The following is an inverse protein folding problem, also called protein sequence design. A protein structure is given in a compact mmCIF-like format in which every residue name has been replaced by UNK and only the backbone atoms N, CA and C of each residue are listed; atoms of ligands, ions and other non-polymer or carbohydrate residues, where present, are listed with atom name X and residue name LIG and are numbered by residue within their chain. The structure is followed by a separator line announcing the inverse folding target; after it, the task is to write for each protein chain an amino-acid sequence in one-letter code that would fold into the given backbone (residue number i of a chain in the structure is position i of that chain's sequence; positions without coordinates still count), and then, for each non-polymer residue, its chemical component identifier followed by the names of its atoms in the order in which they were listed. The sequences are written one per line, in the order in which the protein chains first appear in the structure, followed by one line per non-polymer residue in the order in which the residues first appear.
data_IF_337468568419
#
_entry.id   IF_337468568419
#
_cell.length_a   1.000
_cell.length_b   1.000
_cell.length_c   1.000
_cell.angle_alpha   90.00
_cell.angle_beta   90.00
_cell.angle_gamma   90.00
#
_symmetry.space_group_name_H-M   'P 1'
#
loop_
_entity.id
_entity.type
_entity.pdbx_description
1 polymer ?
#
# COMPACT_ATOMS: atom_id res chain seq x y z
N UNK A 1 9.93 18.29 -8.08
CA UNK A 1 8.43 17.53 -8.90
C UNK A 1 7.68 17.80 -7.62
N UNK A 2 6.68 18.14 -7.91
CA UNK A 2 5.45 18.29 -6.73
C UNK A 2 5.43 16.87 -6.36
N UNK A 3 5.12 16.69 -4.96
CA UNK A 3 4.66 15.08 -4.23
C UNK A 3 3.38 14.26 -4.58
N UNK A 4 2.81 14.46 -5.94
CA UNK A 4 1.91 14.13 -6.67
C UNK A 4 1.85 12.89 -7.34
N UNK A 5 3.50 12.63 -8.15
CA UNK A 5 3.91 11.98 -8.74
C UNK A 5 5.10 10.76 -8.22
N UNK A 6 4.87 9.81 -8.31
CA UNK A 6 5.94 8.29 -7.86
C UNK A 6 6.76 7.82 -8.87
N UNK A 7 8.01 7.23 -8.99
CA UNK A 7 8.69 6.59 -9.98
C UNK A 7 9.60 7.56 -10.63
N UNK A 8 10.25 7.65 -11.55
CA UNK A 8 10.85 8.02 -12.76
C UNK A 8 10.56 7.11 -14.37
N UNK A 9 11.02 6.36 -13.94
CA UNK A 9 10.73 5.27 -15.76
C UNK A 9 8.80 4.57 -15.49
N UNK A 10 8.42 3.94 -14.78
CA UNK A 10 7.15 3.84 -14.18
C UNK A 10 6.63 5.18 -13.29
N UNK A 11 6.37 6.24 -14.47
CA UNK A 11 6.00 7.13 -13.64
C UNK A 11 4.61 7.48 -13.42
N UNK A 12 3.62 7.61 -12.30
CA UNK A 12 2.20 7.37 -11.48
C UNK A 12 2.18 8.85 -10.68
N UNK A 13 1.50 9.55 -11.63
CA UNK A 13 0.81 11.11 -11.31
C UNK A 13 -0.66 10.96 -11.03
N UNK A 14 -0.55 10.97 -9.37
CA UNK A 14 -1.95 10.65 -8.93
C UNK A 14 -2.68 12.09 -8.90
N UNK A 15 -4.22 12.33 -9.41
CA UNK A 15 -4.81 13.23 -9.04
C UNK A 15 -6.70 13.41 -8.77
N UNK A 16 -7.04 14.59 -8.48
CA UNK A 16 -8.56 13.91 -7.88
C UNK A 16 -8.52 14.56 -6.62
N UNK A 17 -10.21 14.55 -5.62
CA UNK A 17 -10.14 14.88 -4.73
C UNK A 17 -11.44 13.90 -4.16
N UNK A 18 -11.07 13.44 -2.85
CA UNK A 18 -11.93 12.68 -2.39
C UNK A 18 -13.97 12.53 -2.28
N UNK A 19 -13.96 13.83 -2.65
CA UNK A 19 -15.34 14.58 -2.29
C UNK A 19 -15.75 15.75 -4.34
N UNK A 20 -14.57 15.14 -4.67
CA UNK A 20 -14.69 15.52 -6.24
C UNK A 20 -15.63 14.83 -6.76
N UNK A 21 -15.52 15.28 -8.45
CA UNK A 21 -16.23 14.55 -9.04
C UNK A 21 -15.79 13.01 -9.57
N UNK A 22 -14.27 12.74 -9.61
CA UNK A 22 -13.43 11.40 -9.39
C UNK A 22 -12.09 11.67 -8.77
N UNK A 23 -11.12 10.57 -9.07
CA UNK A 23 -10.05 10.55 -8.97
C UNK A 23 -9.48 9.40 -10.03
N UNK A 24 -8.42 9.69 -9.84
CA UNK A 24 -7.70 9.04 -11.34
C UNK A 24 -5.98 8.89 -10.93
N UNK A 25 -5.41 8.51 -11.75
CA UNK A 25 -3.63 8.19 -12.07
C UNK A 25 -3.59 8.51 -13.63
N UNK A 26 -2.61 9.08 -13.49
CA UNK A 26 -1.75 9.04 -15.13
C UNK A 26 -0.19 7.87 -15.13
N UNK A 27 -0.16 7.05 -15.89
CA UNK A 27 0.79 6.21 -15.44
C UNK A 27 1.77 6.36 -17.05
N UNK A 28 3.04 6.59 -16.73
CA UNK A 28 4.03 7.09 -17.84
C UNK A 28 4.44 6.10 -17.49
N UNK A 29 5.48 5.30 -18.94
CA UNK A 29 6.63 4.36 -19.03
C UNK A 29 6.17 2.69 -19.15
N UNK A 30 4.53 3.01 -18.97
CA UNK A 30 4.17 1.20 -19.24
C UNK A 30 5.13 0.81 -20.73
N UNK A 31 5.27 -0.09 -20.27
CA UNK A 31 5.92 -1.24 -21.57
C UNK A 31 4.69 -1.24 -22.51
N UNK A 32 5.01 -1.04 -24.52
CA UNK A 32 4.00 -1.53 -25.10
C UNK A 32 3.39 -2.85 -25.35
N UNK A 33 2.67 -3.46 -26.01
CA UNK A 33 2.45 -4.84 -26.46
C UNK A 33 2.04 -5.63 -25.07
N UNK A 34 1.80 -5.49 -23.83
CA UNK A 34 1.12 -6.17 -23.16
C UNK A 34 -0.34 -5.98 -22.67
N UNK A 35 -1.47 -7.00 -22.73
CA UNK A 35 -2.61 -7.14 -23.10
C UNK A 35 -3.22 -6.71 -21.64
N UNK A 36 -3.87 -5.52 -21.72
CA UNK A 36 -4.61 -4.81 -20.68
C UNK A 36 -5.90 -3.96 -20.83
N UNK A 37 -7.36 -4.66 -19.55
CA UNK A 37 -8.21 -3.98 -20.15
C UNK A 37 -8.94 -3.54 -18.31
N UNK A 38 -9.88 -3.20 -18.31
CA UNK A 38 -10.02 -2.90 -16.75
C UNK A 38 -10.61 -3.92 -15.83
N UNK A 39 -10.83 -5.11 -16.45
CA UNK A 39 -11.52 -6.48 -16.05
C UNK A 39 -9.68 -6.78 -14.92
N UNK A 40 -8.54 -6.56 -15.94
CA UNK A 40 -6.86 -6.67 -15.08
C UNK A 40 -6.96 -6.20 -14.04
N UNK A 41 -7.88 -4.48 -14.05
CA UNK A 41 -7.63 -3.94 -12.58
C UNK A 41 -8.25 -4.14 -11.82
N UNK A 42 -9.74 -4.24 -11.81
CA UNK A 42 -10.69 -4.23 -11.00
C UNK A 42 -10.59 -5.00 -9.81
N UNK A 43 -9.86 -6.24 -10.35
CA UNK A 43 -9.75 -7.31 -9.03
C UNK A 43 -9.16 -6.68 -7.62
N UNK A 44 -7.72 -6.27 -8.03
CA UNK A 44 -7.05 -5.18 -6.92
C UNK A 44 -8.08 -4.08 -6.49
N UNK A 45 -9.22 -3.31 -7.22
CA UNK A 45 -10.09 -2.19 -6.30
C UNK A 45 -10.54 -2.84 -5.56
N UNK A 46 -11.87 -3.93 -6.29
CA UNK A 46 -12.58 -4.57 -5.56
C UNK A 46 -12.49 -5.17 -3.81
N UNK A 47 -11.01 -5.58 -3.95
CA UNK A 47 -10.22 -5.99 -2.69
C UNK A 47 -9.82 -4.56 -1.74
N UNK A 48 -9.92 -3.60 -1.93
CA UNK A 48 -9.09 -2.61 -1.75
C UNK A 48 -10.48 -1.34 -1.49
N UNK A 49 -11.80 -1.58 -2.02
CA UNK A 49 -12.78 -0.96 -2.08
C UNK A 49 -13.46 -0.79 -0.90
N UNK A 50 -14.44 0.74 -0.41
CA UNK A 50 -15.22 0.56 0.66
C UNK A 50 -16.19 -0.13 0.47
N UNK A 51 -17.07 -0.69 2.13
CA UNK A 51 -18.24 -1.11 1.89
C UNK A 51 -18.40 -3.16 1.86
N UNK A 52 -16.70 -3.63 1.35
CA UNK A 52 -16.59 -5.10 1.80
C UNK A 52 -17.34 -5.99 2.19
N UNK A 53 -17.18 -5.21 3.62
CA UNK A 53 -17.91 -5.89 4.33
C UNK A 53 -18.32 -5.13 5.99
N UNK A 54 -19.07 -5.66 6.99
CA UNK A 54 -19.89 -5.21 8.03
C UNK A 54 -18.62 -4.33 9.20
N UNK A 55 -17.16 -4.83 8.89
CA UNK A 55 -16.00 -4.08 9.79
C UNK A 55 -14.96 -3.01 9.31
N UNK A 56 -15.37 -2.91 7.77
CA UNK A 56 -15.07 -1.71 7.09
C UNK A 56 -16.17 -0.75 7.08
N UNK A 57 -15.68 0.89 6.66
CA UNK A 57 -16.40 1.68 5.89
C UNK A 57 -17.89 1.86 5.80
N UNK A 58 -19.25 2.16 6.14
CA UNK A 58 -20.11 1.90 5.22
C UNK A 58 -20.55 2.50 3.92
N UNK A 59 -19.35 3.14 3.86
CA UNK A 59 -19.13 4.23 2.49
C UNK A 59 -19.44 3.48 1.13
N UNK A 60 -20.37 3.28 0.12
CA UNK A 60 -20.25 2.22 -0.73
C UNK A 60 -19.94 2.94 -2.03
N UNK A 61 -18.38 2.68 -2.70
CA UNK A 61 -18.07 2.83 -3.71
C UNK A 61 -17.77 1.68 -5.16
N UNK A 62 -18.20 1.72 -6.35
CA UNK A 62 -17.80 0.32 -6.44
C UNK A 62 -16.75 0.88 -7.18
N UNK A 63 -16.25 1.37 -6.54
CA UNK A 63 -14.40 2.21 -7.39
C UNK A 63 -14.19 1.60 -9.09
N UNK A 64 -15.45 1.35 -9.73
CA UNK A 64 -14.93 1.26 -11.25
C UNK A 64 -14.20 2.08 -12.27
N UNK A 65 -12.76 1.35 -12.48
CA UNK A 65 -11.93 1.97 -13.16
C UNK A 65 -12.52 1.68 -14.67
N UNK A 66 -12.19 3.62 -15.33
CA UNK A 66 -11.85 3.45 -17.03
C UNK A 66 -10.69 3.90 -17.40
N UNK A 67 -10.58 2.94 -18.31
CA UNK A 67 -9.06 3.71 -19.09
C UNK A 67 -9.12 4.47 -20.23
N UNK A 68 -9.18 5.67 -20.22
CA UNK A 68 -9.03 6.31 -20.91
C UNK A 68 -7.88 6.62 -22.19
N UNK A 69 -6.83 6.19 -22.03
CA UNK A 69 -5.75 6.43 -23.13
C UNK A 69 -4.59 5.56 -22.70
N UNK A 70 -3.89 5.20 -23.55
CA UNK A 70 -2.53 4.34 -23.62
C UNK A 70 -3.00 3.10 -23.83
N UNK A 71 -4.07 2.15 -24.04
CA UNK A 71 -4.72 1.19 -24.70
C UNK A 71 -4.99 1.16 -25.87
N UNK A 72 -4.80 0.27 -27.14
CA UNK A 72 -5.51 0.42 -28.37
C UNK A 72 -5.37 -1.33 -28.45
N UNK A 73 -6.72 -1.71 -28.94
CA UNK A 73 -6.98 -3.00 -29.30
C UNK A 73 -6.43 -3.87 -28.20
N UNK A 74 -6.97 -3.87 -26.87
CA UNK A 74 -6.80 -4.48 -25.92
C UNK A 74 -5.04 -4.53 -25.47
N UNK A 75 -4.32 -3.94 -25.59
CA UNK A 75 -2.81 -4.06 -25.43
C UNK A 75 -2.27 -2.09 -24.92
N UNK A 76 -1.61 -2.59 -24.57
CA UNK A 76 -0.52 -1.14 -23.66
C UNK A 76 0.10 -0.48 -25.31
N UNK A 77 0.15 0.73 -25.57
CA UNK A 77 0.90 1.19 -26.61
C UNK A 77 2.00 2.14 -25.86
N UNK A 78 2.22 1.95 -25.05
CA UNK A 78 4.11 2.70 -24.67
C UNK A 78 3.59 4.29 -24.07
N UNK A 79 2.33 4.79 -24.30
CA UNK A 79 1.88 6.15 -23.93
C UNK A 79 1.08 6.49 -22.87
N UNK A 80 1.18 7.26 -22.35
CA UNK A 80 0.23 7.58 -20.77
C UNK A 80 -1.16 6.67 -21.27
N UNK A 81 -1.20 5.77 -19.93
CA UNK A 81 -2.36 5.43 -19.52
C UNK A 81 -3.49 6.13 -18.08
N UNK A 82 -4.25 6.96 -19.17
CA UNK A 82 -4.96 7.37 -18.00
C UNK A 82 -6.14 6.50 -17.30
N UNK A 83 -6.30 6.48 -16.29
CA UNK A 83 -7.20 5.77 -15.09
C UNK A 83 -8.19 6.66 -14.32
N UNK A 84 -9.27 6.50 -14.49
CA UNK A 84 -10.36 7.77 -13.34
C UNK A 84 -11.23 6.80 -13.26
N UNK A 85 -11.70 6.91 -11.72
CA UNK A 85 -12.51 6.73 -10.84
C UNK A 85 -13.50 7.04 -10.74
N UNK A 86 -15.11 7.43 -10.91
CA UNK A 86 -16.08 8.49 -10.43
C UNK A 86 -15.99 7.74 -9.24
N UNK A 87 -16.35 9.19 -8.46
CA UNK A 87 -17.14 9.23 -6.74
C UNK A 87 -18.63 9.00 -6.85
N UNK A 88 -18.94 8.40 -6.39
CA UNK A 88 -20.36 7.91 -6.53
C UNK A 88 -21.40 7.98 -5.10
N UNK A 89 -20.45 7.69 -3.89
CA UNK A 89 -21.39 7.98 -2.39
C UNK A 89 -20.54 9.18 -1.83
N UNK A 90 -20.12 10.40 -2.68
CA UNK A 90 -20.22 11.45 -1.32
C UNK A 90 -20.86 11.76 -0.64
N UNK A 91 -20.91 12.35 0.52
CA UNK A 91 -21.87 12.69 1.28
C UNK A 91 -21.00 13.72 1.96
N UNK A 92 -21.11 15.35 1.21
CA UNK A 92 -20.29 16.45 2.10
C UNK A 92 -21.00 17.10 2.79
N UNK A 93 -22.44 16.66 3.17
CA UNK A 93 -23.42 16.99 4.52
C UNK A 93 -22.58 16.68 5.89
N UNK A 94 -21.87 15.48 5.72
CA UNK A 94 -21.49 14.51 6.75
C UNK A 94 -20.14 15.64 7.49
N UNK A 95 -19.52 16.61 6.60
CA UNK A 95 -18.28 17.72 7.24
C UNK A 95 -18.68 18.61 8.16
N UNK A 96 -20.11 19.29 7.99
CA UNK A 96 -20.44 20.92 8.42
C UNK A 96 -19.63 20.72 9.78
N UNK A 97 -19.49 19.88 10.68
CA UNK A 97 -19.45 20.28 11.81
C UNK A 97 -17.54 20.48 12.03
N UNK A 98 -16.62 20.12 11.05
CA UNK A 98 -15.33 20.29 11.18
C UNK A 98 -15.10 21.44 9.93
N UNK A 99 -16.08 22.27 9.45
CA UNK A 99 -15.77 23.33 8.47
C UNK A 99 -14.31 24.34 9.28
N UNK A 100 -14.50 24.32 10.02
CA UNK A 100 -14.02 25.76 10.77
C UNK A 100 -13.25 25.17 11.90
N UNK A 101 -13.21 24.15 12.37
CA UNK A 101 -12.16 23.27 13.17
C UNK A 101 -11.31 21.88 12.64
N UNK A 102 -9.94 21.60 13.38
CA UNK A 102 -9.35 21.10 13.32
C UNK A 102 -8.83 19.49 13.75
N UNK A 103 -9.24 18.45 12.76
CA UNK A 103 -9.14 17.26 13.45
C UNK A 103 -8.04 16.71 14.53
N UNK A 104 -8.03 16.42 15.70
CA UNK A 104 -6.36 15.76 16.18
C UNK A 104 -6.45 14.65 15.65
N UNK A 105 -4.86 14.61 15.00
CA UNK A 105 -3.86 13.51 14.48
C UNK A 105 -4.03 13.35 13.04
N UNK A 106 -4.94 14.47 12.38
CA UNK A 106 -5.58 14.52 11.11
C UNK A 106 -4.83 15.46 10.01
N UNK A 107 -4.76 15.37 8.71
CA UNK A 107 -3.69 16.72 8.17
C UNK A 107 -4.87 17.88 7.72
N UNK A 108 -5.41 18.26 8.46
CA UNK A 108 -6.38 19.31 8.23
C UNK A 108 -5.41 20.68 8.50
N UNK A 109 -4.79 20.58 9.74
CA UNK A 109 -4.53 21.87 10.48
C UNK A 109 -3.30 21.75 9.36
N UNK A 110 -2.18 20.88 8.77
CA UNK A 110 -0.96 20.95 8.39
C UNK A 110 -1.01 21.02 6.72
N UNK A 111 -2.29 20.99 6.26
CA UNK A 111 -2.98 21.53 4.86
C UNK A 111 -3.14 23.08 4.86
N UNK A 112 -3.72 23.33 5.61
CA UNK A 112 -4.37 24.85 6.12
C UNK A 112 -2.91 25.96 6.14
N UNK A 113 -2.32 25.33 6.92
CA UNK A 113 -0.67 26.17 7.28
C UNK A 113 -0.12 26.42 5.96
N UNK A 114 0.38 25.09 5.31
CA UNK A 114 0.98 24.68 3.85
C UNK A 114 0.16 25.31 2.90
N UNK A 115 -1.00 25.27 2.58
CA UNK A 115 -1.50 25.42 1.40
C UNK A 115 -2.87 27.17 1.50
N UNK A 116 -3.19 27.48 2.89
CA UNK A 116 -3.26 28.84 3.20
C UNK A 116 -5.03 28.41 2.80
N UNK A 117 -5.21 27.31 1.85
CA UNK A 117 -6.55 26.50 1.68
C UNK A 117 -6.80 25.12 2.01
N UNK A 118 -7.95 24.43 2.66
CA UNK A 118 -8.51 23.06 2.46
C UNK A 118 -9.79 22.58 2.41
N UNK A 119 -9.70 21.70 1.48
CA UNK A 119 -11.37 20.84 1.33
C UNK A 119 -11.61 20.12 2.40
N UNK A 120 -12.49 21.02 3.64
CA UNK A 120 -12.76 20.00 4.74
C UNK A 120 -13.65 18.47 4.61
N UNK A 121 -14.33 18.65 3.21
CA UNK A 121 -15.15 17.43 2.97
C UNK A 121 -14.45 16.51 2.61
N UNK A 122 -14.11 15.37 3.83
CA UNK A 122 -13.55 13.96 3.59
C UNK A 122 -12.01 14.01 3.73
N UNK A 123 -11.07 15.47 3.70
CA UNK A 123 -10.19 15.76 3.88
C UNK A 123 -9.62 16.46 2.18
N UNK A 124 -10.05 15.77 1.16
CA UNK A 124 -9.65 16.19 0.08
C UNK A 124 -8.71 15.56 -0.16
N UNK A 125 -7.22 15.99 -0.49
CA UNK A 125 -6.00 15.14 -1.21
C UNK A 125 -5.26 14.25 0.25
N UNK A 126 -5.81 14.42 1.05
CA UNK A 126 -5.55 13.84 2.72
C UNK A 126 -5.80 12.59 3.28
N UNK A 127 -7.13 12.94 1.90
CA UNK A 127 -8.15 11.44 2.29
C UNK A 127 -7.34 10.21 1.86
N UNK A 128 -7.83 8.84 2.44
CA UNK A 128 -7.26 7.53 2.29
C UNK A 128 -7.98 6.99 0.71
N UNK A 129 -9.13 7.52 0.42
CA UNK A 129 -9.82 7.85 -0.84
C UNK A 129 -8.47 7.80 -2.25
N UNK A 130 -7.87 8.21 -1.87
CA UNK A 130 -6.53 8.46 -2.56
C UNK A 130 -5.51 7.07 -3.51
N UNK A 131 -6.02 6.27 -2.41
CA UNK A 131 -4.85 4.82 -2.41
C UNK A 131 -5.97 4.52 -3.55
N UNK A 132 -7.03 4.50 -3.95
CA UNK A 132 -7.41 3.75 -5.07
C UNK A 132 -6.55 3.77 -6.24
N UNK A 133 -6.42 5.19 -6.86
CA UNK A 133 -5.36 5.50 -8.03
C UNK A 133 -4.19 4.43 -8.42
N UNK A 134 -3.43 4.59 -6.88
CA UNK A 134 -2.27 3.86 -6.78
C UNK A 134 -3.00 2.35 -6.56
N UNK A 135 -3.56 2.21 -6.01
CA UNK A 135 -4.04 0.52 -6.35
C UNK A 135 -4.34 0.54 -7.96
N UNK A 136 -4.74 0.65 -8.59
CA UNK A 136 -4.94 0.20 -10.22
C UNK A 136 -3.71 0.74 -10.75
N UNK A 137 -3.14 1.55 -10.21
CA UNK A 137 -1.99 1.19 -11.35
C UNK A 137 -1.03 0.33 -11.19
N UNK A 138 -0.65 0.27 -9.22
CA UNK A 138 -0.14 -1.30 -9.13
C UNK A 138 -0.82 -2.46 -9.49
N UNK A 139 -1.71 -2.52 -9.97
CA UNK A 139 -2.28 -3.55 -10.89
C UNK A 139 -1.77 -3.96 -11.79
N UNK A 140 -1.79 -2.60 -12.72
CA UNK A 140 -0.63 -2.52 -13.78
C UNK A 140 0.45 -3.07 -13.76
N UNK A 141 1.36 -2.57 -12.76
CA UNK A 141 2.43 -3.40 -12.75
C UNK A 141 2.63 -4.47 -11.99
N UNK A 142 2.06 -5.08 -11.00
CA UNK A 142 1.66 -6.20 -10.68
C UNK A 142 1.08 -7.15 -11.99
N UNK A 143 0.37 -6.96 -13.11
CA UNK A 143 0.32 -7.72 -14.43
C UNK A 143 1.75 -7.72 -15.11
N UNK A 144 2.34 -6.62 -15.20
CA UNK A 144 3.51 -6.85 -16.26
C UNK A 144 4.77 -7.92 -15.19
N UNK A 145 4.60 -7.72 -14.10
CA UNK A 145 5.75 -7.77 -13.66
C UNK A 145 5.65 -9.64 -13.28
N UNK A 146 4.01 -10.16 -13.05
CA UNK A 146 3.69 -11.46 -13.44
C UNK A 146 4.01 -12.07 -14.90
N UNK A 147 3.64 -11.33 -16.01
CA UNK A 147 4.01 -12.34 -17.13
C UNK A 147 5.28 -12.16 -17.55
N UNK A 148 6.68 -10.68 -16.80
CA UNK A 148 7.54 -11.03 -16.99
C UNK A 148 8.61 -12.16 -16.42
N UNK A 149 8.00 -11.75 -15.15
CA UNK A 149 8.92 -12.71 -14.09
C UNK A 149 8.61 -13.84 -12.98
N UNK A 150 6.84 -13.86 -13.13
CA UNK A 150 6.48 -14.73 -12.33
C UNK A 150 6.72 -13.76 -10.81
N UNK A 151 6.43 -12.80 -10.91
CA UNK A 151 6.76 -12.07 -8.96
C UNK A 151 4.99 -12.12 -9.15
N UNK A 152 4.64 -12.73 -8.00
CA UNK A 152 3.43 -12.69 -6.70
C UNK A 152 3.70 -11.32 -5.83
N UNK A 153 2.60 -10.71 -5.76
CA UNK A 153 2.67 -9.50 -4.32
C UNK A 153 1.52 -10.25 -3.65
N UNK A 154 1.76 -10.86 -1.83
CA UNK A 154 0.95 -10.65 -1.03
C UNK A 154 0.76 -10.04 0.09
N UNK A 155 -0.09 -9.66 0.18
CA UNK A 155 -0.14 -8.86 1.89
C UNK A 155 -1.25 -9.34 2.80
N UNK A 156 -0.78 -9.16 4.08
CA UNK A 156 -1.72 -9.46 5.23
C UNK A 156 -1.77 -9.08 6.87
N UNK A 157 -3.01 -9.22 6.93
CA UNK A 157 -2.52 -8.72 8.47
C UNK A 157 -1.80 -9.23 9.69
N UNK A 158 -0.99 -8.62 9.81
CA UNK A 158 -0.06 -9.30 10.97
C UNK A 158 -0.20 -8.80 12.34
N UNK A 159 -1.16 -7.42 12.60
CA UNK A 159 -1.55 -7.13 13.83
C UNK A 159 -2.33 -6.19 14.23
N UNK A 160 -2.97 -6.17 14.83
CA UNK A 160 -4.39 -5.42 14.88
C UNK A 160 -4.64 -4.83 16.53
N UNK A 161 -4.33 -3.76 16.35
CA UNK A 161 -4.78 -2.77 17.60
C UNK A 161 -3.28 -3.60 18.79
N UNK A 162 -3.71 -4.60 19.60
CA UNK A 162 -2.81 -5.14 20.65
C UNK A 162 -3.41 -6.94 20.25
N UNK A 163 -3.67 -7.40 19.35
CA UNK A 163 -3.85 -8.48 18.86
C UNK A 163 -3.23 -8.87 17.74
N UNK A 164 -1.79 -9.83 18.13
CA UNK A 164 -0.71 -10.07 17.17
C UNK A 164 -1.71 -11.62 16.74
N UNK A 165 -1.39 -11.15 15.20
CA UNK A 165 -1.97 -12.28 14.41
C UNK A 165 -0.81 -13.64 14.03
N UNK A 166 -0.88 -14.94 14.62
CA UNK A 166 -0.03 -15.79 13.69
C UNK A 166 0.00 -15.78 12.47
N UNK A 167 0.82 -16.50 11.32
CA UNK A 167 0.47 -16.78 10.59
C UNK A 167 0.24 -18.31 10.38
N UNK A 168 -0.72 -18.68 9.90
CA UNK A 168 -1.57 -19.78 9.30
C UNK A 168 -0.88 -20.15 7.95
N UNK A 169 -1.75 -19.63 6.98
CA UNK A 169 -1.35 -19.58 5.78
C UNK A 169 -2.21 -18.40 4.85
N UNK A 170 -0.92 -18.47 3.54
CA UNK A 170 -1.92 -17.31 2.52
C UNK A 170 -3.09 -17.84 2.28
N UNK A 171 -3.59 -18.83 1.82
CA UNK A 171 -5.03 -19.63 1.39
C UNK A 171 -6.20 -18.69 2.49
N UNK A 172 -5.73 -18.54 3.85
CA UNK A 172 -7.01 -18.30 4.19
C UNK A 172 -7.08 -16.19 4.26
N UNK A 173 -6.12 -15.71 3.89
CA UNK A 173 -5.92 -14.82 3.44
C UNK A 173 -6.81 -13.66 2.83
N UNK A 174 -7.45 -14.27 1.73
CA UNK A 174 -8.31 -14.50 0.81
C UNK A 174 -10.32 -14.66 1.02
N UNK A 175 -9.83 -15.38 2.51
CA UNK A 175 -11.68 -16.48 2.44
C UNK A 175 -11.56 -15.10 3.60
N UNK A 176 -11.27 -14.28 4.43
CA UNK A 176 -11.94 -13.55 5.61
C UNK A 176 -11.69 -12.13 5.42
N UNK A 177 -12.59 -10.94 5.80
CA UNK A 177 -12.71 -9.81 5.60
C UNK A 177 -11.64 -8.78 6.40
N UNK A 178 -10.75 -9.73 6.57
CA UNK A 178 -9.65 -8.77 7.39
C UNK A 178 -7.99 -8.50 6.79
N UNK A 179 -8.08 -9.79 5.62
CA UNK A 179 -7.15 -9.95 5.35
C UNK A 179 -6.01 -10.83 6.48
N UNK A 180 -6.63 -11.52 7.35
CA UNK A 180 -5.77 -12.67 8.27
C UNK A 180 -5.47 -13.77 7.57
N UNK A 181 -4.28 -14.28 7.97
CA UNK A 181 -3.60 -15.68 7.43
C UNK A 181 -4.05 -16.32 8.56
N UNK A 182 -4.98 -16.48 9.05
CA UNK A 182 -6.03 -17.04 9.91
C UNK A 182 -7.12 -18.11 9.25
N UNK A 183 -7.84 -19.45 9.87
CA UNK A 183 -8.83 -19.94 9.62
C UNK A 183 -9.88 -19.31 10.36
N UNK A 184 -9.45 -18.74 11.47
CA UNK A 184 -10.97 -18.97 12.48
C UNK A 184 -10.24 -16.99 12.75
N UNK A 185 -11.59 -16.28 12.58
CA UNK A 185 -11.17 -15.14 12.53
C UNK A 185 -11.89 -14.19 14.06
N UNK A 186 -12.79 -14.99 14.47
CA UNK A 186 -13.58 -14.35 15.46
C UNK A 186 -13.64 -13.99 16.41
N UNK A 187 -12.18 -13.66 16.98
CA UNK A 187 -11.75 -12.69 17.99
C UNK A 187 -11.55 -12.01 17.55
N UNK A 188 -10.96 -11.69 16.47
CA UNK A 188 -10.48 -10.45 15.13
C UNK A 188 -11.93 -9.56 15.08
N UNK A 189 -13.13 -10.08 15.13
CA UNK A 189 -14.62 -10.04 14.60
C UNK A 189 -14.90 -9.44 16.16
N UNK A 190 -14.81 -10.11 17.37
CA UNK A 190 -15.24 -9.29 18.43
C UNK A 190 -14.58 -7.84 19.01
N UNK A 191 -12.94 -8.20 19.04
CA UNK A 191 -12.26 -6.80 19.38
C UNK A 191 -12.77 -5.57 18.43
N UNK A 192 -13.30 -5.65 16.71
CA UNK A 192 -13.58 -4.50 16.11
C UNK A 192 -15.04 -4.11 16.42
N UNK A 193 -15.87 -4.88 16.87
CA UNK A 193 -16.95 -4.81 17.10
C UNK A 193 -17.47 -3.83 18.58
N UNK A 194 -16.32 -4.94 19.53
CA UNK A 194 -15.93 -3.83 21.04
C UNK A 194 -15.56 -2.24 20.39
N UNK A 195 -14.39 -2.13 19.39
CA UNK A 195 -14.06 -0.52 19.12
C UNK A 195 -15.20 0.40 18.53
N UNK A 196 -16.00 -0.40 17.65
CA UNK A 196 -16.88 0.07 16.97
C UNK A 196 -18.08 0.45 18.31
N UNK A 197 -18.50 -0.49 19.06
CA UNK A 197 -19.29 -0.04 20.41
C UNK A 197 -18.91 1.41 21.37
N UNK A 198 -17.66 1.03 21.43
CA UNK A 198 -16.93 2.25 22.39
C UNK A 198 -16.57 3.44 21.27
N UNK A 199 -16.70 3.59 20.20
CA UNK A 199 -16.73 5.06 19.46
C UNK A 199 -15.03 5.21 18.99
N UNK A 200 -14.39 3.65 18.89
CA UNK A 200 -12.61 4.09 18.67
C UNK A 200 -12.12 3.48 17.59
N UNK A 201 -10.51 3.44 17.73
CA UNK A 201 -10.20 2.80 16.27
C UNK A 201 -8.99 2.58 17.02
N UNK A 202 -8.25 1.29 16.07
CA UNK A 202 -7.06 0.75 16.77
C UNK A 202 -6.08 1.05 14.95
N UNK A 203 -4.69 0.77 15.47
CA UNK A 203 -3.63 0.78 14.20
C UNK A 203 -3.46 -0.78 13.74
N UNK A 204 -2.42 -1.03 12.87
CA UNK A 204 -2.50 -2.41 12.58
C UNK A 204 -1.24 -2.61 12.27
N UNK A 205 -0.50 -3.86 11.99
CA UNK A 205 0.55 -4.23 11.36
C UNK A 205 0.54 -4.92 10.35
N UNK A 206 0.63 -4.26 9.06
CA UNK A 206 0.39 -4.99 7.40
C UNK A 206 1.83 -5.66 7.29
N UNK A 207 2.12 -7.06 6.45
CA UNK A 207 3.03 -7.73 6.38
C UNK A 207 2.74 -8.04 4.71
N UNK A 208 3.76 -7.31 4.12
CA UNK A 208 3.29 -7.23 2.28
C UNK A 208 4.83 -8.95 2.20
N UNK A 209 4.44 -9.32 1.00
CA UNK A 209 5.75 -9.90 0.25
C UNK A 209 5.59 -9.56 -1.01
N UNK A 210 7.19 -9.66 -1.75
CA UNK A 210 6.59 -10.18 -2.90
C UNK A 210 7.88 -11.21 -3.40
N UNK A 211 7.58 -12.34 -4.22
CA UNK A 211 7.91 -13.64 -4.31
C UNK A 211 8.21 -13.76 -5.75
N UNK A 212 9.28 -14.37 -6.25
CA UNK A 212 10.09 -14.10 -7.87
C UNK A 212 10.76 -12.68 -8.20
N UNK A 213 10.91 -12.40 -7.27
CA UNK A 213 11.54 -10.77 -7.83
C UNK A 213 13.02 -11.28 -8.14
N UNK A 214 13.35 -10.41 -9.56
CA UNK A 214 14.94 -11.04 -10.02
C UNK A 214 15.80 -10.53 -9.16
N UNK A 215 17.01 -11.23 -9.37
CA UNK A 215 18.02 -10.77 -8.67
C UNK A 215 18.96 -9.28 -9.65
N UNK A 216 19.04 -8.65 -8.73
CA UNK A 216 19.93 -7.74 -9.07
C UNK A 216 19.31 -5.85 -9.39
N UNK A 217 17.74 -5.91 -9.10
CA UNK A 217 16.72 -4.79 -8.87
C UNK A 217 17.41 -4.11 -7.96
N UNK A 218 17.92 -2.96 -8.01
CA UNK A 218 17.76 -1.49 -6.63
C UNK A 218 19.45 -1.24 -7.67
N UNK A 219 19.62 -0.18 -6.67
CA UNK A 219 21.41 0.56 -6.85
C UNK A 219 22.18 0.41 -5.32
N UNK A 220 23.54 0.81 -5.70
CA UNK A 220 24.22 0.69 -4.72
C UNK A 220 24.15 1.60 -3.43
N UNK A 221 24.19 2.78 -3.39
CA UNK A 221 23.95 3.90 -3.00
C UNK A 221 22.74 4.92 -2.93
N UNK A 222 22.31 5.43 -3.56
CA UNK A 222 21.29 6.41 -4.00
C UNK A 222 19.89 5.37 -4.77
N UNK A 223 18.35 5.27 -4.74
CA UNK A 223 18.06 4.88 -4.74
C UNK A 223 18.40 3.26 -4.79
N UNK A 224 18.48 2.83 -3.36
CA UNK A 224 18.51 1.68 -2.74
C UNK A 224 17.12 1.01 -2.84
N UNK A 225 17.00 -0.31 -2.94
CA UNK A 225 15.69 -0.88 -3.19
C UNK A 225 15.08 -0.87 -1.88
N UNK A 226 15.61 -1.17 -0.86
CA UNK A 226 14.78 -1.35 0.51
C UNK A 226 14.80 0.63 1.15
N UNK A 227 15.62 1.52 0.39
CA UNK A 227 15.39 2.85 0.45
C UNK A 227 14.07 3.45 0.02
N UNK A 228 13.49 3.06 -1.38
CA UNK A 228 12.02 3.21 -2.20
C UNK A 228 11.16 2.35 -2.00
N UNK A 229 11.43 1.20 -1.35
CA UNK A 229 10.36 0.42 -0.59
C UNK A 229 10.07 1.09 0.97
N UNK A 230 11.15 1.76 1.59
CA UNK A 230 10.59 2.25 2.86
C UNK A 230 9.56 3.47 2.29
N UNK A 231 10.14 4.14 1.41
CA UNK A 231 9.34 5.93 1.16
C UNK A 231 8.20 5.74 0.69
N UNK A 232 8.13 4.74 -0.34
CA UNK A 232 6.88 4.55 -1.19
C UNK A 232 5.71 3.87 -0.05
N UNK A 233 6.40 2.91 1.18
CA UNK A 233 5.07 2.83 2.09
C UNK A 233 4.78 3.70 2.74
N UNK A 234 5.72 4.38 3.02
CA UNK A 234 5.67 5.59 4.28
C UNK A 234 4.81 6.63 3.43
N UNK A 235 4.76 6.22 1.66
CA UNK A 235 3.76 8.02 1.44
C UNK A 235 2.01 6.81 1.12
N UNK A 236 2.10 6.05 1.95
CA UNK A 236 0.60 5.41 2.65
C UNK A 236 0.15 6.24 3.50
N UNK A 237 -1.11 6.84 3.36
CA UNK A 237 -1.96 7.39 4.30
C UNK A 237 -1.96 6.54 5.51
N UNK A 238 -1.44 7.45 6.52
CA UNK A 238 -1.69 6.75 8.00
C UNK A 238 -0.68 5.66 8.67
N UNK A 239 0.38 5.32 7.65
CA UNK A 239 1.11 4.75 7.52
C UNK A 239 3.07 5.28 8.36
N UNK A 240 3.11 4.63 9.76
CA UNK A 240 4.14 5.43 10.60
C UNK A 240 5.69 4.49 10.86
N UNK A 241 5.23 3.40 10.63
CA UNK A 241 6.77 2.54 10.37
C UNK A 241 7.00 1.70 9.22
N UNK A 242 8.38 1.27 9.07
CA UNK A 242 8.33 0.68 7.78
C UNK A 242 9.41 -0.43 8.48
N UNK A 243 9.39 -1.78 8.51
CA UNK A 243 10.75 -2.46 8.47
C UNK A 243 10.69 -3.38 7.57
N UNK A 244 12.15 -3.67 7.13
CA UNK A 244 12.29 -5.01 5.84
C UNK A 244 13.13 -5.92 6.64
N UNK A 245 12.61 -6.97 5.83
CA UNK A 245 13.40 -8.19 6.78
C UNK A 245 12.61 -8.52 8.05
N UNK A 246 14.05 -9.05 8.77
CA UNK A 246 14.17 -8.84 10.53
C UNK A 246 14.17 -7.55 11.11
N UNK A 247 13.61 -6.22 10.58
CA UNK A 247 13.65 -4.61 10.55
C UNK A 247 14.33 -4.75 12.23
N UNK A 248 13.34 -3.65 13.21
CA UNK A 248 14.07 -3.48 14.26
C UNK A 248 14.65 -4.89 15.56
N UNK A 249 13.87 -6.08 14.89
CA UNK A 249 14.51 -7.04 15.73
C UNK A 249 16.38 -7.72 14.98
N UNK A 250 16.56 -7.14 14.27
CA UNK A 250 18.10 -6.78 14.01
C UNK A 250 19.03 -6.64 14.91
N UNK A 251 18.45 -5.36 15.81
CA UNK A 251 19.25 -5.00 16.96
C UNK A 251 19.32 -5.94 18.33
N UNK A 252 18.63 -6.90 18.01
CA UNK A 252 19.05 -7.97 19.49
C UNK A 252 19.38 -9.03 18.39
N UNK A 253 20.28 -9.49 17.55
CA UNK A 253 20.80 -10.44 16.73
C UNK A 253 22.12 -10.22 16.56
N UNK A 254 23.06 -11.01 16.72
CA UNK A 254 24.20 -11.60 16.69
C UNK A 254 24.83 -11.46 15.04
N UNK A 255 25.44 -10.86 14.96
CA UNK A 255 26.21 -10.98 13.11
C UNK A 255 25.61 -12.36 12.82
N UNK A 256 26.87 -13.12 13.60
CA UNK A 256 26.69 -14.50 13.22
C UNK A 256 25.56 -15.27 13.16
N UNK A 257 24.09 -14.71 13.75
CA UNK A 257 22.85 -14.94 13.46
C UNK A 257 22.10 -14.30 12.48
N UNK A 258 22.12 -13.06 12.24
CA UNK A 258 22.10 -12.19 10.91
C UNK A 258 22.15 -12.69 10.02
N UNK A 259 23.15 -12.94 9.71
CA UNK A 259 23.58 -13.26 8.32
C UNK A 259 22.96 -14.25 7.39
N UNK A 260 22.19 -13.82 6.40
CA UNK A 260 21.56 -15.02 5.09
C UNK A 260 22.85 -15.88 4.77
N UNK A 261 23.27 -16.83 5.49
CA UNK A 261 23.88 -17.79 4.72
C UNK A 261 24.16 -18.28 3.70
N UNK A 262 24.76 -18.28 2.20
CA UNK A 262 24.18 -18.72 1.40
C UNK A 262 25.15 -20.47 0.68
N UNK A 263 24.23 -20.90 0.44
CA UNK A 263 24.95 -22.49 0.16
C UNK A 263 24.48 -22.98 -1.46
N UNK A 264 25.21 -23.70 -1.92
CA UNK A 264 24.85 -24.11 -3.55
C UNK A 264 23.43 -24.70 -3.53
N UNK A 265 22.74 -24.80 -2.49
CA UNK A 265 21.27 -24.91 -2.70
C UNK A 265 20.11 -23.66 -2.41
N UNK A 266 20.99 -22.78 -2.04
CA UNK A 266 19.77 -21.79 -1.92
C UNK A 266 20.89 -20.99 -0.40
N UNK A 267 19.58 -20.08 -0.19
CA UNK A 267 19.78 -19.10 1.42
C UNK A 267 19.48 -19.75 2.56
N UNK A 268 19.45 -19.87 3.50
CA UNK A 268 19.44 -20.53 4.44
C UNK A 268 17.93 -19.76 5.28
N UNK A 269 18.50 -18.21 4.89
CA UNK A 269 17.41 -17.58 6.15
C UNK A 269 17.52 -16.59 5.25
N UNK A 270 16.56 -15.45 5.64
CA UNK A 270 15.88 -14.00 4.70
C UNK A 270 15.83 -12.61 5.80
N UNK A 271 16.48 -12.84 6.75
CA UNK A 271 17.00 -11.51 7.76
C UNK A 271 16.97 -10.25 6.79
N UNK A 272 17.50 -9.96 5.91
CA UNK A 272 17.66 -8.89 5.17
C UNK A 272 16.57 -8.48 4.55
N UNK A 273 15.03 -9.64 4.23
CA UNK A 273 14.31 -9.31 3.95
C UNK A 273 14.40 -9.01 2.32
N UNK A 274 15.26 -10.00 1.65
CA UNK A 274 15.63 -9.93 -0.07
C UNK A 274 16.15 -9.21 -0.03
N UNK A 275 16.63 -7.86 0.15
CA UNK A 275 17.58 -6.81 -0.26
C UNK A 275 19.20 -6.93 0.63
N UNK A 276 20.66 -6.75 -0.10
CA UNK A 276 21.70 -6.72 0.24
C UNK A 276 22.02 -5.68 -0.77
N UNK A 277 23.10 -4.62 0.54
CA UNK A 277 23.80 -3.21 -0.04
C UNK A 277 22.64 -2.80 -1.16
N UNK A 278 20.96 -3.05 -1.16
CA UNK A 278 20.46 -1.51 -1.62
C UNK A 278 19.55 -2.69 -2.91
N UNK A 279 20.41 -3.84 -3.24
CA UNK A 279 19.96 -4.88 -4.06
C UNK A 279 19.27 -5.93 -3.76
N UNK A 280 18.31 -6.66 -5.19
CA UNK A 280 17.41 -7.62 -4.65
C UNK A 280 18.62 -8.92 -4.97
N UNK A 281 18.27 -9.90 -3.79
CA UNK A 281 19.06 -11.31 -3.66
C UNK A 281 18.32 -12.12 -4.61
N UNK A 282 17.07 -12.10 -5.03
CA UNK A 282 16.20 -12.94 -5.60
C UNK A 282 15.57 -13.81 -4.64
N UNK A 283 15.47 -13.61 -2.58
CA UNK A 283 14.81 -14.10 -2.36
C UNK A 283 13.31 -12.94 -1.98
N UNK A 284 12.52 -13.69 -1.87
CA UNK A 284 11.36 -12.78 -1.02
C UNK A 284 11.44 -11.39 -0.79
N UNK A 285 11.29 -10.47 -1.32
CA UNK A 285 10.90 -9.22 -0.64
C UNK A 285 10.34 -9.04 0.73
N UNK A 286 10.54 -8.74 1.91
CA UNK A 286 9.38 -8.85 2.93
C UNK A 286 9.64 -7.81 3.66
N UNK A 287 8.56 -7.29 3.40
CA UNK A 287 8.30 -5.69 4.45
C UNK A 287 6.97 -5.64 5.20
N UNK A 288 6.84 -4.82 6.55
CA UNK A 288 6.23 -4.83 7.21
C UNK A 288 5.51 -3.24 7.52
N UNK A 289 4.49 -2.93 7.61
CA UNK A 289 4.27 -1.46 7.91
C UNK A 289 3.33 -1.43 9.17
N UNK A 290 4.03 -0.13 9.89
CA UNK A 290 2.92 0.09 11.23
C UNK A 290 1.95 1.35 10.76
N UNK A 291 0.59 1.14 10.85
CA UNK A 291 -0.52 1.97 10.73
C UNK A 291 -1.08 2.67 11.62
N UNK A 292 -1.17 3.91 12.17
CA UNK A 292 -1.50 4.32 13.51
C UNK A 292 -3.44 4.05 13.02
N UNK A 293 -3.60 3.98 14.29
CA UNK A 293 -5.05 4.26 14.30
C UNK A 293 -5.96 5.13 13.44
N UNK A 294 -7.60 5.47 13.22
CA UNK A 294 -8.28 6.19 12.41
C UNK A 294 -8.44 7.61 13.58
N UNK A 295 -7.63 8.50 12.99
CA UNK A 295 -8.38 9.92 13.70
C UNK A 295 -9.25 10.70 13.66
N UNK A 296 -10.44 9.79 12.78
CA UNK A 296 -11.59 10.56 12.92
C UNK A 296 -12.66 9.41 14.02
N UNK A 297 -13.30 9.76 15.00
CA UNK A 297 -13.55 8.99 16.30
C UNK A 297 -14.76 9.36 16.80
N UNK A 298 -15.61 8.91 17.47
CA UNK A 298 -16.94 9.38 18.35
C UNK A 298 -16.59 10.20 19.47
N UNK A 299 -15.22 9.55 19.66
CA UNK A 299 -14.69 10.33 21.56
C UNK A 299 -14.63 11.54 21.00
N UNK A 300 -15.16 12.50 21.82
CA UNK A 300 -14.58 13.85 21.85
C UNK A 300 -13.05 13.89 22.57
N UNK A 301 -12.62 14.76 21.50
CA UNK A 301 -11.07 15.73 21.57
C UNK A 301 -11.14 16.97 21.77
N UNK A 302 -9.76 17.82 22.21
CA UNK A 302 -9.71 18.52 22.32
C UNK A 302 -8.76 19.06 21.21
N UNK A 303 -8.97 20.18 20.50
CA UNK A 303 -8.71 21.32 19.18
C UNK A 303 -8.64 22.24 19.43
N UNK A 304 -8.58 22.94 18.22
CA UNK A 304 -9.02 24.61 18.11
C UNK A 304 -9.54 24.36 16.85
N UNK A 305 -9.65 26.02 16.80
CA UNK A 305 -10.49 26.11 15.29
C UNK A 305 -9.74 27.00 14.30
N UNK A 306 -10.11 27.67 13.25
CA UNK A 306 -9.44 28.36 12.12
C UNK A 306 -9.20 29.50 12.64
N UNK A 307 -9.64 30.08 14.17
CA UNK A 307 -9.04 31.34 14.52
C UNK A 307 -8.37 30.98 15.55
N UNK A 308 -7.80 30.10 15.78
CA UNK A 308 -6.74 29.39 16.74
C UNK A 308 -7.60 29.41 18.50
N UNK A 309 -9.05 29.71 18.54
CA UNK A 309 -9.84 29.55 19.34
C UNK A 309 -9.91 27.87 20.19
N UNK A 310 -9.74 27.42 21.54
CA UNK A 310 -9.86 26.66 21.83
C UNK A 310 -11.67 26.11 21.61
N UNK A 311 -11.78 24.21 21.23
CA UNK A 311 -12.73 23.58 21.14
C UNK A 311 -12.98 22.67 21.18
N UNK A 312 -13.72 21.37 20.92
CA UNK A 312 -14.00 20.01 21.02
C UNK A 312 -14.41 19.34 20.27
N UNK A 313 -13.88 18.94 19.54
CA UNK A 313 -14.03 17.91 17.98
C UNK A 313 -14.86 16.70 18.45
N UNK A 314 -15.90 16.26 17.79
CA UNK A 314 -16.53 14.81 17.64
C UNK A 314 -16.34 14.57 16.16
N UNK A 315 -15.98 13.56 15.46
CA UNK A 315 -15.81 13.44 14.04
C UNK A 315 -17.37 12.39 13.56
N UNK A 316 -18.37 12.88 13.24
CA UNK A 316 -19.49 11.84 13.08
C UNK A 316 -19.34 11.79 11.86
N UNK A 317 -19.52 10.60 10.92
CA UNK A 317 -19.70 9.95 9.84
C UNK A 317 -19.09 8.49 9.97
N UNK A 318 -18.58 7.90 8.23
CA UNK A 318 -18.65 6.63 8.22
C UNK A 318 -16.99 6.20 7.94
N UNK A 319 -16.70 6.31 9.31
CA UNK A 319 -14.76 5.70 9.26
C UNK A 319 -14.67 4.40 9.49
N UNK A 320 -13.94 4.07 8.94
CA UNK A 320 -13.29 2.88 9.72
C UNK A 320 -12.62 2.51 10.44
N UNK A 321 -13.09 1.33 11.89
CA UNK A 321 -12.24 1.28 13.01
C UNK A 321 -10.80 0.90 12.88
N UNK A 322 -10.54 0.34 11.80
CA UNK A 322 -9.02 -0.13 11.28
C UNK A 322 -8.95 0.01 9.92
N UNK A 323 -8.10 0.74 9.65
CA UNK A 323 -7.97 1.30 9.03
C UNK A 323 -6.67 0.10 7.81
N UNK A 324 -6.22 -0.38 8.28
CA UNK A 324 -5.09 -1.66 8.14
C UNK A 324 -6.12 -2.42 7.55
N UNK A 325 -7.16 -3.11 7.41
CA UNK A 325 -7.47 -4.37 6.53
C UNK A 325 -7.76 -3.52 5.17
N UNK A 326 -8.00 -2.12 4.92
CA UNK A 326 -8.03 -1.51 3.27
C UNK A 326 -6.75 -1.30 3.40
N UNK A 327 -5.66 -1.44 4.09
CA UNK A 327 -4.15 -0.90 3.78
C UNK A 327 -3.46 -2.22 2.71
N UNK A 328 -3.93 -3.31 3.55
CA UNK A 328 -3.34 -4.36 2.78
C UNK A 328 -3.22 -4.81 1.20
N UNK A 329 -3.97 -4.17 0.25
CA UNK A 329 -4.09 -4.00 -0.81
C UNK A 329 -3.28 -3.05 -1.70
N UNK A 330 -3.51 -1.73 -0.82
CA UNK A 330 -2.79 -0.68 -0.99
C UNK A 330 -1.14 -1.06 -0.69
N UNK A 331 -1.09 -1.75 0.14
CA UNK A 331 0.87 -2.21 0.69
C UNK A 331 1.35 -3.00 -0.70
N UNK A 332 0.31 -4.02 -1.11
CA UNK A 332 0.73 -4.67 -2.18
C UNK A 332 1.07 -4.02 -3.76
N UNK A 333 0.18 -2.92 -3.73
CA UNK A 333 0.19 -2.37 -5.16
C UNK A 333 1.42 -0.97 -5.02
N UNK A 334 1.65 -0.32 -3.80
CA UNK A 334 3.17 0.16 -3.58
C UNK A 334 4.04 -0.65 -3.95
N UNK A 335 4.35 -1.98 -3.04
CA UNK A 335 5.73 -2.67 -3.65
C UNK A 335 5.48 -3.14 -5.02
N UNK A 336 4.70 -3.43 -5.50
CA UNK A 336 4.80 -3.30 -6.78
C UNK A 336 5.38 -2.40 -8.06
N UNK A 337 4.74 -1.26 -7.11
CA UNK A 337 5.19 0.14 -8.21
C UNK A 337 6.78 0.31 -8.07
N UNK A 338 7.23 0.37 -6.72
CA UNK A 338 8.63 0.18 -6.61
C UNK A 338 9.31 -0.85 -7.33
N UNK A 339 9.10 -2.55 -7.57
CA UNK A 339 9.46 -3.20 -7.64
C UNK A 339 9.83 -2.85 -9.78
N UNK A 340 8.44 -2.46 -10.22
CA UNK A 340 8.49 -2.30 -11.35
C UNK A 340 9.52 -1.27 -11.80
N UNK A 341 9.76 -0.19 -11.35
CA UNK A 341 10.64 0.62 -11.69
C UNK A 341 11.87 0.61 -11.32
N UNK A 342 12.10 -0.14 -10.19
CA UNK A 342 13.72 -1.09 -10.35
C UNK A 342 13.80 -1.37 -11.61
N UNK A 343 13.00 -2.85 -12.21
CA UNK A 343 12.99 -3.91 -13.19
C UNK A 343 12.96 -3.02 -14.59
N UNK A 344 12.74 -1.69 -14.67
CA UNK A 344 12.86 -0.68 -16.21
C UNK A 344 14.26 -0.56 -15.90
N UNK A 345 14.53 -0.16 -14.97
CA UNK A 345 15.74 0.24 -14.83
C UNK A 345 16.80 -0.44 -14.93
N UNK A 346 16.80 -1.53 -13.90
CA UNK A 346 17.70 -2.88 -14.53
C UNK A 346 17.39 -3.64 -15.92
N UNK A 347 16.76 -2.76 -16.84
CA UNK A 347 16.11 -3.71 -18.34
C UNK A 347 17.78 -2.53 -19.11
N UNK A 348 17.09 -1.10 -18.71
CA UNK A 348 17.63 -0.41 -19.22
C UNK A 348 19.68 -0.65 -18.89
N UNK A 349 19.88 -0.48 -18.13
CA UNK A 349 21.11 -0.01 -17.35
C UNK A 349 22.07 -1.85 -17.62
N UNK A 350 21.52 -2.82 -17.40
CA UNK A 350 21.80 -4.15 -17.19
C UNK A 350 21.22 -5.48 -18.37
N UNK A 351 20.57 -4.90 -19.01
CA UNK A 351 19.80 -6.23 -19.81
C UNK A 351 20.57 -6.83 -20.96
N UNK A 352 22.00 -6.12 -20.96
CA UNK A 352 23.24 -7.29 -21.62
C UNK A 352 24.19 -7.57 -20.84
N UNK A 353 24.10 -7.81 -19.45
CA UNK A 353 25.21 -7.92 -18.53
C UNK A 353 24.88 -9.59 -18.34
N UNK A 354 26.11 -10.47 -18.74
CA UNK A 354 25.99 -11.72 -18.52
C UNK A 354 26.83 -12.28 -17.23
N UNK A 355 26.16 -13.08 -16.66
CA UNK A 355 27.11 -13.92 -15.31
C UNK A 355 27.32 -15.40 -15.89
N UNK A 356 28.19 -15.88 -15.13
CA UNK A 356 29.01 -17.09 -15.43
C UNK A 356 28.59 -18.03 -14.12
N UNK A 357 27.31 -17.36 -13.37
CA UNK A 357 27.22 -18.23 -12.07
C UNK A 357 25.61 -17.66 -12.10
N UNK A 358 24.88 -18.69 -11.74
CA UNK A 358 22.92 -18.74 -12.40
C UNK A 358 22.86 -18.54 -10.75
N UNK A 359 21.58 -17.55 -11.13
CA UNK A 359 20.95 -17.45 -9.71
C UNK A 359 21.06 -18.83 -8.95
N UNK A 360 21.08 -18.68 -7.34
CA UNK A 360 21.08 -19.61 -6.75
C UNK A 360 19.76 -19.61 -6.04
N UNK A 361 19.28 -20.56 -5.52
CA UNK A 361 17.29 -20.48 -4.63
C UNK A 361 17.06 -19.82 -3.62
N UNK A 362 16.44 -19.19 -3.56
CA UNK A 362 15.77 -18.22 -2.59
C UNK A 362 15.71 -18.63 -1.46
N UNK A 363 15.22 -20.04 -1.19
CA UNK A 363 15.86 -20.69 0.67
C UNK A 363 15.94 -22.54 0.16
N UNK A 364 16.81 -22.88 0.42
CA UNK A 364 17.00 -24.46 1.52
C UNK A 364 16.10 -25.32 1.23
N UNK A 365 15.30 -26.13 0.15
CA UNK A 365 14.44 -27.10 0.46
C UNK A 365 13.00 -25.88 0.20
N UNK A 366 13.14 -25.06 -0.92
CA UNK A 366 11.87 -24.45 -1.35
C UNK A 366 11.27 -23.66 -0.92
N UNK A 367 10.44 -22.55 -1.21
CA UNK A 367 10.16 -21.87 -0.44
C UNK A 367 8.30 -22.48 0.39
N UNK A 368 8.78 -21.75 1.79
CA UNK A 368 7.62 -21.95 2.55
C UNK A 368 6.25 -21.46 1.87
N UNK A 369 5.17 -22.70 1.35
CA UNK A 369 3.91 -22.55 0.63
C UNK A 369 3.29 -21.56 1.72
#
# INVERSE_FOLDING_TARGET
MSGNTFGSLFAVTNFGESHGPAIGCVIDGCPPGMALGEADIQGDLDRRRPGTSKFVTQRNEPDAVEILSGVYEGKTTGTPICLLIGNTDQRSKDYGNILQTFRPGHADYTYFQKYGIRDPRGGGRSSARLTAPMVAAGAVAKKWLFEKYGTVFRGCMAQMGEMVIPFESWDHVAHNPFFAPLQDVSALETYIEALRKAGDSCGARIRVTASNVPVGLGEPLFDKLDSDIARAMMGINAVKGVEIGAGFASVAQRGSHHGDALSPQGFRTNNAGGVLGGISTGQDLEVSIAIKPTSSILTPRESIDTAGSSTEVITKGRHDPCVGIRATPIAEAMLALVVMEHALRHRAQCGDVAVSLAPIAASVGGRPV
#
